data_IF_224668086412
#
_entry.id   IF_224668086412
#
_cell.length_a   1.000
_cell.length_b   1.000
_cell.length_c   1.000
_cell.angle_alpha   90.00
_cell.angle_beta   90.00
_cell.angle_gamma   90.00
#
_symmetry.space_group_name_H-M   'P 1'
#
loop_
_entity.id
_entity.type
_entity.pdbx_description
1 polymer ?
#
# COMPACT_ATOMS: atom_id res chain seq x y z
N UNK A 1 -6.37 33.57 -44.58
CA UNK A 1 -5.98 32.49 -43.75
C UNK A 1 -5.60 32.48 -42.64
N UNK A 2 -5.91 32.36 -41.09
CA UNK A 2 -5.73 32.11 -39.97
C UNK A 2 -4.82 31.40 -39.63
N UNK A 3 -3.67 31.54 -39.05
CA UNK A 3 -2.67 30.70 -38.51
C UNK A 3 -3.25 30.04 -37.50
N UNK A 4 -3.60 28.85 -37.50
CA UNK A 4 -3.72 27.83 -36.66
C UNK A 4 -2.88 27.82 -35.05
N UNK A 5 -2.80 28.06 -34.11
CA UNK A 5 -2.16 28.53 -32.70
C UNK A 5 -1.46 26.45 -32.46
N UNK A 6 0.01 26.51 -32.96
CA UNK A 6 0.82 25.71 -32.44
C UNK A 6 0.71 25.78 -31.25
N UNK A 7 0.10 24.60 -30.43
CA UNK A 7 0.27 24.32 -29.10
C UNK A 7 1.90 24.03 -28.46
N UNK A 8 2.89 24.63 -27.92
CA UNK A 8 3.94 24.03 -28.09
C UNK A 8 3.66 22.81 -26.98
N UNK A 9 4.57 21.38 -27.69
CA UNK A 9 4.71 20.27 -27.68
C UNK A 9 6.11 20.36 -26.40
N UNK A 10 5.72 20.76 -24.91
CA UNK A 10 6.27 20.47 -23.91
C UNK A 10 6.52 19.11 -23.86
N UNK A 11 7.45 18.69 -24.52
CA UNK A 11 7.58 17.20 -24.09
C UNK A 11 8.18 17.57 -22.27
N UNK A 12 7.33 16.69 -21.43
CA UNK A 12 7.80 16.60 -20.47
C UNK A 12 9.83 16.13 -19.80
N UNK A 13 10.17 16.60 -19.38
CA UNK A 13 11.60 16.00 -18.87
C UNK A 13 11.53 14.72 -18.65
N UNK A 14 11.96 13.37 -19.79
CA UNK A 14 12.05 12.22 -19.31
C UNK A 14 12.39 11.63 -17.58
N UNK A 15 11.52 11.92 -17.08
CA UNK A 15 12.09 11.63 -15.47
C UNK A 15 11.33 9.80 -15.20
N UNK A 16 12.34 9.08 -15.70
CA UNK A 16 11.63 7.40 -15.60
C UNK A 16 11.50 7.22 -14.05
N UNK A 17 9.90 7.05 -13.78
CA UNK A 17 9.54 6.68 -12.60
C UNK A 17 9.42 5.25 -12.57
N UNK A 18 10.00 4.58 -11.86
CA UNK A 18 9.71 3.16 -11.94
C UNK A 18 8.76 2.86 -10.48
N UNK A 19 8.03 1.92 -11.17
CA UNK A 19 6.38 1.75 -10.43
C UNK A 19 6.43 0.16 -10.18
N UNK A 20 6.16 -0.20 -8.98
CA UNK A 20 6.08 -1.55 -8.78
C UNK A 20 4.40 -1.73 -8.16
N UNK A 21 3.97 -2.70 -8.19
CA UNK A 21 2.68 -3.19 -7.84
C UNK A 21 2.93 -4.42 -6.96
N UNK A 22 2.35 -4.73 -5.54
CA UNK A 22 1.92 -5.75 -4.56
C UNK A 22 0.86 -6.21 -4.16
N UNK A 23 0.86 -7.44 -4.18
CA UNK A 23 -0.42 -7.72 -3.75
C UNK A 23 0.01 -9.03 -2.40
N UNK A 24 -0.75 -9.02 -1.64
CA UNK A 24 -0.49 -10.23 -0.44
C UNK A 24 -1.36 -10.63 0.68
N UNK A 25 -1.77 -11.50 0.50
CA UNK A 25 -2.92 -12.02 1.54
C UNK A 25 -2.34 -11.99 2.92
N UNK A 26 -3.21 -11.23 4.22
CA UNK A 26 -3.17 -10.51 5.56
C UNK A 26 -4.27 -11.45 6.53
N UNK A 27 -5.48 -12.42 5.85
CA UNK A 27 -6.89 -12.52 6.60
C UNK A 27 -5.85 -13.17 7.74
N UNK A 28 -6.32 -12.60 8.68
CA UNK A 28 -6.24 -13.33 10.16
C UNK A 28 -6.97 -14.58 10.23
N UNK A 29 -7.05 -14.94 12.15
CA UNK A 29 -8.33 -16.07 12.39
C UNK A 29 -9.21 -15.78 11.87
N UNK A 30 -10.28 -16.71 11.38
CA UNK A 30 -11.71 -16.79 10.73
C UNK A 30 -12.74 -16.71 11.56
N UNK A 31 -12.42 -17.60 12.78
CA UNK A 31 -13.36 -17.84 14.05
C UNK A 31 -12.71 -18.15 15.09
N UNK A 32 -13.69 -17.55 16.10
CA UNK A 32 -13.59 -17.23 17.35
C UNK A 32 -12.57 -16.19 17.98
N UNK A 33 -12.15 -14.96 16.81
CA UNK A 33 -11.72 -14.19 17.27
C UNK A 33 -12.83 -12.76 17.48
N UNK A 34 -13.00 -12.16 18.54
CA UNK A 34 -13.70 -10.87 18.14
C UNK A 34 -13.04 -9.91 16.68
N UNK A 35 -14.14 -9.43 16.22
CA UNK A 35 -13.82 -8.61 15.06
C UNK A 35 -13.99 -7.07 15.37
N UNK A 36 -12.96 -6.39 14.83
CA UNK A 36 -12.34 -4.80 14.90
C UNK A 36 -13.30 -4.34 14.29
N UNK A 37 -13.91 -2.97 15.14
CA UNK A 37 -14.88 -1.79 14.53
C UNK A 37 -16.00 -1.54 15.36
N UNK A 38 -16.45 -2.73 15.22
CA UNK A 38 -18.40 -1.79 16.15
C UNK A 38 -18.82 -1.81 17.19
N UNK A 39 -17.32 -2.47 18.52
CA UNK A 39 -16.94 -2.21 20.00
C UNK A 39 -18.36 -3.37 20.79
N UNK A 40 -18.52 -4.81 19.77
CA UNK A 40 -19.91 -5.31 19.90
C UNK A 40 -19.49 -6.67 20.75
N UNK A 41 -19.02 -6.68 22.01
CA UNK A 41 -19.00 -8.05 22.41
C UNK A 41 -19.44 -9.44 21.82
N UNK A 42 -20.59 -9.66 20.82
CA UNK A 42 -21.28 -10.48 20.76
C UNK A 42 -20.52 -10.60 19.27
N UNK A 43 -19.68 -9.59 18.61
CA UNK A 43 -19.31 -9.78 17.48
C UNK A 43 -17.93 -10.71 17.03
N UNK A 44 -18.20 -11.81 17.03
CA UNK A 44 -17.34 -13.08 16.89
C UNK A 44 -17.33 -13.83 15.78
N UNK A 45 -15.94 -13.68 14.62
CA UNK A 45 -15.74 -14.11 13.81
C UNK A 45 -16.13 -15.73 13.53
N UNK A 46 -16.77 -15.66 12.66
CA UNK A 46 -17.60 -17.76 12.46
C UNK A 46 -17.28 -18.20 11.02
N UNK A 47 -16.20 -17.44 10.05
CA UNK A 47 -15.88 -17.88 8.27
C UNK A 47 -15.33 -16.77 8.31
N UNK A 48 -15.14 -16.79 6.75
CA UNK A 48 -15.15 -15.55 6.07
C UNK A 48 -15.52 -15.74 4.63
N UNK A 49 -16.22 -14.22 3.99
CA UNK A 49 -16.70 -14.17 2.73
C UNK A 49 -15.61 -13.65 1.69
N UNK A 50 -14.72 -12.82 1.80
CA UNK A 50 -13.60 -12.54 1.17
C UNK A 50 -12.20 -12.45 2.03
N UNK A 51 -11.24 -13.13 1.71
CA UNK A 51 -9.65 -12.68 1.88
C UNK A 51 -9.50 -11.12 1.99
N UNK A 52 -8.44 -11.04 3.04
CA UNK A 52 -8.00 -9.48 3.26
C UNK A 52 -6.68 -9.29 2.67
N UNK A 53 -6.25 -8.23 1.94
CA UNK A 53 -5.38 -7.87 1.31
C UNK A 53 -4.58 -7.05 1.60
N UNK A 54 -2.53 -6.69 1.73
CA UNK A 54 -2.45 -5.70 1.57
C UNK A 54 -2.16 -5.71 0.07
N UNK A 55 -1.94 -4.56 -0.70
CA UNK A 55 -1.38 -3.89 -1.55
C UNK A 55 -0.51 -2.37 -1.63
N UNK A 56 0.33 -2.96 -2.32
CA UNK A 56 1.70 -1.85 -1.73
C UNK A 56 2.01 -1.29 -3.20
N UNK A 57 2.36 0.19 -3.26
CA UNK A 57 2.51 0.19 -4.86
C UNK A 57 3.85 1.50 -4.23
N UNK A 58 4.90 0.76 -5.26
CA UNK A 58 6.09 1.46 -4.80
C UNK A 58 6.41 2.52 -6.14
N UNK A 59 6.83 3.67 -5.72
CA UNK A 59 7.21 4.87 -6.87
C UNK A 59 9.15 5.29 -6.77
N UNK A 60 9.49 5.04 -7.75
CA UNK A 60 11.10 5.42 -7.18
C UNK A 60 11.45 6.17 -8.75
N UNK A 61 12.03 7.26 -8.29
CA UNK A 61 12.30 8.45 -9.52
C UNK A 61 13.90 8.62 -9.20
N UNK A 62 14.48 7.36 -9.19
CA UNK A 62 16.20 7.35 -8.97
C UNK A 62 17.02 7.89 -8.04
N UNK A 63 16.10 8.98 -7.24
CA UNK A 63 16.71 9.31 -5.86
C UNK A 63 16.30 8.74 -4.83
N UNK A 64 14.74 9.14 -4.63
CA UNK A 64 13.89 8.58 -3.59
C UNK A 64 12.69 7.69 -4.03
N UNK A 65 12.68 6.35 -3.30
CA UNK A 65 11.75 6.10 -2.89
C UNK A 65 10.62 5.69 -2.40
N UNK A 66 9.43 5.74 -2.74
CA UNK A 66 8.03 6.24 -1.76
C UNK A 66 7.58 4.55 -2.05
N UNK A 67 7.29 4.37 -0.43
CA UNK A 67 6.42 3.03 -0.53
C UNK A 67 4.95 3.56 -0.33
N UNK A 68 3.90 3.05 -0.30
CA UNK A 68 2.33 3.67 -0.25
C UNK A 68 1.92 2.10 -0.24
N UNK A 69 1.48 2.02 1.10
CA UNK A 69 1.09 0.81 1.23
C UNK A 69 -0.89 0.79 2.16
N UNK A 70 -1.89 0.13 1.09
CA UNK A 70 -3.13 -0.02 1.82
C UNK A 70 -3.39 -1.24 1.93
N UNK A 71 -4.61 -1.36 2.94
CA UNK A 71 -4.35 -2.60 3.83
C UNK A 71 -6.63 -2.58 4.08
N UNK A 72 -6.79 -3.93 3.87
CA UNK A 72 -8.20 -3.72 4.10
C UNK A 72 -8.37 -4.41 5.95
N UNK A 73 -8.13 -3.18 6.66
CA UNK A 73 -7.89 -3.49 7.75
C UNK A 73 -9.28 -2.49 8.11
N UNK A 74 -9.82 -2.35 9.56
CA UNK A 74 -10.20 -1.19 10.48
C UNK A 74 -9.35 0.04 10.11
N UNK A 75 -8.13 -0.42 11.08
CA UNK A 75 -7.44 0.89 11.39
C UNK A 75 -6.25 0.20 11.40
N UNK A 76 -4.96 0.84 11.38
CA UNK A 76 -3.36 0.61 11.29
C UNK A 76 -2.81 0.84 12.74
N UNK A 77 -2.74 -0.21 13.20
CA UNK A 77 -2.40 0.20 14.80
C UNK A 77 -0.55 0.80 14.89
N UNK A 78 -0.12 1.54 15.71
CA UNK A 78 1.11 1.88 15.71
C UNK A 78 2.18 0.84 16.11
N UNK A 79 1.87 -0.17 16.76
CA UNK A 79 2.31 -1.03 16.96
C UNK A 79 2.85 -2.10 15.50
N UNK A 80 1.52 -2.34 14.73
CA UNK A 80 1.78 -2.75 13.28
C UNK A 80 2.91 -2.01 12.28
N UNK A 81 2.76 -0.84 12.58
CA UNK A 81 3.80 0.02 11.89
C UNK A 81 5.26 0.40 11.85
N UNK A 82 5.20 -0.04 13.32
CA UNK A 82 6.58 -0.11 14.21
C UNK A 82 7.21 -1.04 13.85
N UNK A 83 6.95 -2.55 13.91
CA UNK A 83 7.22 -3.46 13.93
C UNK A 83 6.93 -3.95 12.15
N UNK A 84 6.66 -3.16 11.13
CA UNK A 84 6.95 -3.21 9.78
C UNK A 84 7.67 -2.53 9.49
N UNK A 85 8.02 -1.48 10.02
CA UNK A 85 9.48 -0.38 10.27
C UNK A 85 10.68 -1.47 10.14
N UNK A 86 10.70 -2.17 11.35
CA UNK A 86 11.66 -2.60 11.99
C UNK A 86 12.30 -3.67 10.75
N UNK A 87 11.06 -4.63 10.07
CA UNK A 87 11.19 -5.78 9.59
C UNK A 87 11.94 -5.26 8.01
N UNK A 88 11.15 -4.85 7.49
CA UNK A 88 11.88 -4.23 6.49
C UNK A 88 13.26 -3.44 6.80
N UNK A 89 13.59 -2.74 7.56
CA UNK A 89 14.99 -2.48 7.71
C UNK A 89 15.93 -3.33 7.89
N UNK A 90 15.27 -4.60 8.08
CA UNK A 90 16.47 -5.77 8.78
C UNK A 90 16.35 -6.34 7.45
N UNK A 91 15.47 -6.86 6.65
CA UNK A 91 15.11 -7.61 5.27
C UNK A 91 15.54 -7.37 4.29
N UNK A 92 15.40 -5.84 4.07
CA UNK A 92 15.68 -5.28 2.92
C UNK A 92 17.74 -4.58 3.21
N UNK A 93 18.59 -4.67 2.21
CA UNK A 93 19.52 -4.48 1.97
C UNK A 93 19.37 -2.74 1.48
N UNK A 94 20.03 -1.33 1.96
CA UNK A 94 19.92 -0.46 1.66
C UNK A 94 20.40 -0.27 0.25
N UNK A 95 19.63 0.29 -0.68
CA UNK A 95 19.98 0.47 -2.46
C UNK A 95 20.68 1.62 -1.95
N UNK A 96 22.10 1.40 -2.20
CA UNK A 96 22.68 3.08 -2.03
C UNK A 96 22.43 3.77 -3.50
#
# INVERSE_FOLDING_TARGET
EPEEPTIPTVNPPETRCLIGVGRADRTGPVADVPLMGYANNEQTARGIHTRLFSRAFIMDDGNKRVLFVTADVGMVSQRLRLEVRHTLSTSIKPTV
#
